data_IF_534570573054
#
_entry.id   IF_534570573054
#
_cell.length_a   1.000
_cell.length_b   1.000
_cell.length_c   1.000
_cell.angle_alpha   90.00
_cell.angle_beta   90.00
_cell.angle_gamma   90.00
#
_symmetry.space_group_name_H-M   'P 1'
#
loop_
_entity.id
_entity.type
_entity.pdbx_description
1 polymer ?
#
# COMPACT_ATOMS: atom_id res chain seq x y z
N UNK A 1 49.26 -84.77 38.14
CA UNK A 1 49.39 -84.29 39.55
C UNK A 1 48.67 -85.11 40.74
N UNK A 2 47.37 -85.09 41.00
CA UNK A 2 46.88 -86.17 41.91
C UNK A 2 47.04 -87.33 42.22
N UNK A 3 47.10 -88.35 40.89
CA UNK A 3 47.72 -89.65 40.83
C UNK A 3 49.01 -89.83 41.45
N UNK A 4 50.11 -89.04 40.90
CA UNK A 4 51.17 -89.06 40.72
C UNK A 4 51.70 -89.00 42.61
N UNK A 5 51.11 -87.96 43.44
CA UNK A 5 51.29 -87.87 44.74
C UNK A 5 50.84 -89.10 45.36
N UNK A 6 49.38 -89.73 45.37
CA UNK A 6 49.00 -90.91 45.62
C UNK A 6 50.07 -92.15 45.00
N UNK A 7 50.78 -92.48 44.03
CA UNK A 7 51.95 -93.21 43.89
C UNK A 7 52.94 -93.17 44.75
N UNK A 8 53.58 -91.18 45.15
CA UNK A 8 54.40 -91.41 45.21
C UNK A 8 54.39 -91.33 47.21
N UNK A 9 52.82 -91.44 47.82
CA UNK A 9 52.30 -92.11 49.42
C UNK A 9 52.31 -93.26 49.73
N UNK A 10 51.97 -94.29 48.05
CA UNK A 10 51.92 -95.36 48.61
C UNK A 10 53.44 -96.02 48.68
N UNK A 11 54.31 -95.79 47.59
CA UNK A 11 55.71 -96.22 47.93
C UNK A 11 56.42 -96.08 48.97
N UNK A 12 56.13 -94.55 49.37
CA UNK A 12 56.61 -94.20 51.05
C UNK A 12 56.45 -95.07 52.02
N UNK A 13 54.93 -95.39 52.12
CA UNK A 13 53.69 -96.51 52.97
C UNK A 13 54.57 -97.90 53.17
N UNK A 14 54.64 -98.40 51.41
CA UNK A 14 55.25 -99.33 51.14
C UNK A 14 57.00 -99.64 52.20
N UNK A 15 57.59 -98.59 51.71
CA UNK A 15 59.34 -98.13 52.61
C UNK A 15 58.90 -97.86 54.30
N UNK A 16 58.04 -97.97 54.87
CA UNK A 16 57.46 -97.66 56.15
C UNK A 16 57.19 -99.15 56.48
N UNK A 17 55.98 -99.53 56.01
CA UNK A 17 56.04 -100.69 56.29
C UNK A 17 56.73 -102.10 56.40
N UNK A 18 58.19 -102.33 55.01
CA UNK A 18 58.75 -103.04 55.37
C UNK A 18 59.95 -102.91 56.24
N UNK A 19 60.05 -100.98 56.65
CA UNK A 19 61.02 -100.69 57.71
C UNK A 19 60.53 -101.18 59.42
N UNK A 20 59.42 -101.50 59.12
CA UNK A 20 58.48 -102.54 60.68
C UNK A 20 58.79 -103.55 60.55
N UNK A 21 58.96 -103.97 59.34
CA UNK A 21 58.75 -105.30 59.45
C UNK A 21 60.41 -105.99 59.47
N UNK A 22 61.35 -105.11 59.73
CA UNK A 22 62.94 -105.59 59.52
C UNK A 22 63.40 -106.09 58.37
N UNK A 23 62.58 -106.43 57.49
CA UNK A 23 63.06 -106.80 56.18
C UNK A 23 63.76 -106.17 55.17
N UNK A 24 63.91 -104.82 55.65
CA UNK A 24 64.56 -104.03 54.55
C UNK A 24 66.01 -103.93 54.03
N UNK A 25 66.31 -104.67 53.44
CA UNK A 25 67.32 -105.00 52.48
C UNK A 25 67.56 -103.96 52.01
N UNK A 26 69.31 -103.33 51.52
CA UNK A 26 69.81 -102.31 50.89
C UNK A 26 69.57 -101.78 49.12
N UNK A 27 68.87 -103.52 49.01
CA UNK A 27 68.48 -103.37 47.50
C UNK A 27 67.93 -102.77 47.33
N UNK A 28 65.85 -103.40 48.20
CA UNK A 28 64.84 -102.93 48.33
C UNK A 28 64.76 -101.38 48.55
N UNK A 29 65.46 -100.68 49.51
CA UNK A 29 65.69 -99.07 49.44
C UNK A 29 66.13 -98.68 48.47
N UNK A 30 67.00 -99.27 47.86
CA UNK A 30 67.49 -98.58 46.68
C UNK A 30 66.30 -98.55 45.15
N UNK A 31 65.83 -99.58 45.43
CA UNK A 31 64.76 -99.69 44.56
C UNK A 31 63.28 -98.39 44.26
N UNK A 32 63.06 -98.58 45.79
CA UNK A 32 61.76 -97.91 46.48
C UNK A 32 62.05 -96.37 46.69
N UNK A 33 63.42 -96.06 46.71
CA UNK A 33 64.03 -94.54 46.50
C UNK A 33 64.17 -94.53 44.82
N UNK A 34 64.79 -95.52 43.63
CA UNK A 34 64.23 -94.93 42.48
C UNK A 34 63.54 -94.53 42.09
N UNK A 35 62.11 -95.45 42.64
CA UNK A 35 60.76 -95.32 42.47
C UNK A 35 60.16 -93.89 42.47
N UNK A 36 60.61 -93.37 43.72
CA UNK A 36 59.77 -92.28 44.66
C UNK A 36 60.89 -91.08 43.66
N UNK A 37 61.96 -91.40 43.45
CA UNK A 37 62.68 -90.22 42.54
C UNK A 37 61.94 -90.19 41.30
N UNK A 38 61.86 -91.09 40.54
CA UNK A 38 60.94 -91.10 38.71
C UNK A 38 59.62 -90.08 39.12
N UNK A 39 58.84 -90.80 40.57
CA UNK A 39 57.96 -89.84 40.15
C UNK A 39 58.04 -88.30 40.81
N UNK A 40 58.89 -88.53 41.53
CA UNK A 40 59.37 -86.86 41.60
C UNK A 40 59.69 -86.35 40.49
N UNK A 41 60.48 -86.85 40.02
CA UNK A 41 60.70 -86.02 38.88
C UNK A 41 59.62 -85.96 37.61
N UNK A 42 58.62 -86.47 37.37
CA UNK A 42 57.42 -86.38 36.71
C UNK A 42 56.52 -85.33 37.14
N UNK A 43 56.54 -85.59 38.88
CA UNK A 43 55.82 -84.13 38.84
C UNK A 43 56.69 -82.98 38.87
N UNK A 44 57.55 -83.09 38.65
CA UNK A 44 58.63 -81.39 38.50
C UNK A 44 57.85 -81.33 37.02
N UNK A 45 58.07 -82.49 36.21
CA UNK A 45 58.35 -82.21 35.04
C UNK A 45 56.46 -81.53 34.57
N UNK A 46 55.80 -82.26 35.50
CA UNK A 46 54.30 -81.99 34.98
C UNK A 46 53.97 -80.28 35.79
N UNK A 47 54.27 -80.04 36.93
CA UNK A 47 54.74 -78.70 37.24
C UNK A 47 55.19 -77.75 36.50
N UNK A 48 56.27 -77.92 35.69
CA UNK A 48 57.17 -77.16 34.42
C UNK A 48 55.95 -77.00 33.69
N UNK A 49 55.09 -78.25 33.17
CA UNK A 49 54.84 -77.85 31.96
C UNK A 49 53.22 -76.73 32.65
N UNK A 50 52.77 -76.74 33.30
CA UNK A 50 51.17 -76.05 33.83
C UNK A 50 51.99 -74.90 34.50
N UNK A 51 53.21 -74.69 34.50
CA UNK A 51 53.57 -73.28 34.85
C UNK A 51 53.90 -72.50 33.52
N UNK A 52 54.45 -72.89 32.14
CA UNK A 52 54.21 -73.21 31.27
C UNK A 52 53.74 -72.97 30.42
N UNK A 53 52.07 -73.37 30.66
CA UNK A 53 51.05 -73.32 30.20
C UNK A 53 49.98 -71.94 30.36
N UNK A 54 50.41 -72.04 31.91
CA UNK A 54 49.93 -70.34 32.80
C UNK A 54 50.60 -69.21 31.86
N UNK A 55 51.96 -69.48 31.87
CA UNK A 55 52.69 -68.13 31.35
C UNK A 55 52.19 -67.92 29.91
N UNK A 56 51.77 -68.90 29.25
CA UNK A 56 51.48 -68.82 27.79
C UNK A 56 50.05 -67.62 27.85
N UNK A 57 49.28 -68.45 28.78
CA UNK A 57 47.51 -67.83 28.92
C UNK A 57 47.67 -66.61 29.20
N UNK A 58 49.01 -66.99 30.08
CA UNK A 58 49.51 -64.87 30.59
C UNK A 58 49.75 -64.13 29.53
N UNK A 59 50.36 -64.37 28.55
CA UNK A 59 50.87 -64.13 27.60
C UNK A 59 49.84 -63.60 26.36
N UNK A 60 49.03 -64.46 26.01
CA UNK A 60 47.78 -64.42 25.54
C UNK A 60 47.03 -63.43 26.13
N UNK A 61 47.23 -63.30 27.23
CA UNK A 61 46.24 -62.66 27.76
C UNK A 61 46.61 -60.95 27.64
N UNK A 62 48.02 -60.87 27.82
CA UNK A 62 48.70 -59.46 28.11
C UNK A 62 48.11 -58.77 26.53
N UNK A 63 48.45 -59.90 25.36
CA UNK A 63 48.14 -59.64 23.92
C UNK A 63 46.50 -58.80 23.64
N UNK A 64 45.34 -59.54 24.60
CA UNK A 64 44.35 -59.25 24.33
C UNK A 64 43.88 -58.12 24.97
N UNK A 65 44.58 -57.70 26.40
CA UNK A 65 43.74 -56.59 27.09
C UNK A 65 44.60 -55.21 26.59
N UNK A 66 45.62 -55.01 25.39
CA UNK A 66 45.47 -53.69 24.61
C UNK A 66 44.53 -53.74 23.16
N UNK A 67 44.20 -54.58 22.89
CA UNK A 67 43.21 -54.85 21.65
C UNK A 67 41.81 -54.55 22.57
N UNK A 68 41.55 -54.95 23.36
CA UNK A 68 40.46 -54.54 24.35
C UNK A 68 39.80 -53.15 24.83
N UNK A 69 41.25 -52.74 25.07
CA UNK A 69 41.40 -51.38 25.65
C UNK A 69 41.36 -50.40 24.62
N UNK A 70 41.44 -50.81 23.09
CA UNK A 70 41.47 -50.32 21.71
C UNK A 70 39.59 -50.09 21.09
N UNK A 71 39.19 -51.23 21.56
CA UNK A 71 37.81 -51.61 20.81
C UNK A 71 37.01 -50.47 22.15
N UNK A 72 37.30 -50.58 23.11
CA UNK A 72 36.95 -49.66 24.27
C UNK A 72 36.91 -48.19 23.67
N UNK A 73 38.13 -47.74 23.49
CA UNK A 73 37.77 -46.60 22.71
C UNK A 73 37.20 -45.84 21.90
N UNK A 74 37.19 -47.11 20.74
CA UNK A 74 36.38 -46.76 19.75
C UNK A 74 35.25 -46.83 19.85
N UNK A 75 34.43 -47.79 21.19
CA UNK A 75 33.03 -47.71 21.00
C UNK A 75 32.61 -46.17 22.36
N UNK A 76 33.79 -45.78 22.70
CA UNK A 76 33.68 -44.20 23.25
C UNK A 76 33.26 -43.08 21.95
N UNK A 77 34.17 -43.00 21.23
CA UNK A 77 34.56 -42.41 19.98
C UNK A 77 32.52 -42.39 19.29
N UNK A 78 32.44 -43.94 18.65
CA UNK A 78 31.26 -44.04 18.36
C UNK A 78 30.22 -43.34 18.83
N UNK A 79 30.10 -43.66 20.34
CA UNK A 79 28.77 -43.05 21.12
C UNK A 79 29.04 -41.20 21.67
N UNK A 80 30.67 -40.42 21.36
CA UNK A 80 30.65 -39.54 21.18
C UNK A 80 30.10 -38.74 19.91
N UNK A 81 30.65 -39.53 18.78
CA UNK A 81 30.14 -38.86 16.94
C UNK A 81 28.37 -38.81 17.13
N UNK A 82 27.86 -40.17 17.89
CA UNK A 82 26.47 -40.47 17.48
C UNK A 82 25.58 -38.92 18.59
N UNK A 83 26.21 -39.22 19.71
CA UNK A 83 25.48 -37.84 20.28
C UNK A 83 25.78 -36.26 19.67
N UNK A 84 26.86 -35.96 19.38
CA UNK A 84 26.98 -34.84 18.32
C UNK A 84 26.52 -34.87 16.99
N UNK A 85 25.89 -35.97 16.49
CA UNK A 85 25.43 -36.02 15.45
C UNK A 85 23.31 -35.64 15.76
N UNK A 86 23.19 -36.26 17.05
CA UNK A 86 22.02 -36.16 17.80
C UNK A 86 22.41 -34.72 17.66
N UNK A 87 22.87 -33.79 18.44
CA UNK A 87 22.94 -32.49 18.85
C UNK A 87 22.84 -31.47 17.73
N UNK A 88 23.28 -31.95 16.77
CA UNK A 88 23.19 -31.37 15.48
C UNK A 88 21.59 -31.62 14.62
N UNK A 89 21.45 -32.37 14.80
CA UNK A 89 19.71 -32.91 13.90
C UNK A 89 18.48 -32.15 14.94
N UNK A 90 19.27 -32.30 16.32
CA UNK A 90 18.19 -31.50 17.30
C UNK A 90 18.09 -30.22 16.92
N UNK A 91 18.83 -29.18 16.27
CA UNK A 91 18.91 -27.97 15.59
C UNK A 91 17.73 -28.15 14.42
N UNK A 92 16.35 -27.92 14.43
CA UNK A 92 15.59 -28.25 13.74
C UNK A 92 14.97 -26.92 13.44
N UNK A 93 15.21 -26.16 12.65
CA UNK A 93 14.40 -24.97 11.95
C UNK A 93 13.19 -25.18 12.37
N UNK A 94 12.53 -24.25 13.09
CA UNK A 94 10.80 -24.42 13.32
C UNK A 94 10.50 -23.74 11.85
N UNK A 95 10.35 -24.72 10.61
CA UNK A 95 10.02 -24.38 9.26
C UNK A 95 8.19 -24.22 9.33
N UNK A 96 7.48 -24.48 10.62
CA UNK A 96 5.95 -24.62 11.00
C UNK A 96 5.72 -23.24 11.02
N UNK A 97 6.98 -22.32 11.52
CA UNK A 97 6.14 -20.87 11.50
C UNK A 97 6.04 -19.97 10.40
N UNK A 98 6.86 -20.51 9.13
CA UNK A 98 7.20 -19.91 7.90
C UNK A 98 6.15 -20.43 6.71
N UNK A 99 4.84 -19.71 6.90
CA UNK A 99 3.48 -19.94 5.80
C UNK A 99 4.58 -19.26 4.08
N UNK A 100 5.26 -20.10 3.38
CA UNK A 100 5.76 -20.78 2.42
C UNK A 100 4.53 -20.17 1.29
N UNK A 101 4.83 -19.37 0.49
CA UNK A 101 3.52 -19.32 -1.01
C UNK A 101 3.57 -20.16 -1.95
N UNK A 102 2.55 -20.90 -2.58
CA UNK A 102 2.28 -22.25 -2.84
C UNK A 102 3.07 -21.88 -4.14
N UNK A 103 4.05 -22.93 -5.10
CA UNK A 103 4.80 -23.42 -6.10
C UNK A 103 4.15 -22.40 -7.22
N UNK A 104 2.97 -22.71 -7.58
CA UNK A 104 2.23 -21.77 -8.59
C UNK A 104 2.19 -20.69 -8.50
N UNK A 105 1.93 -19.70 -7.27
CA UNK A 105 1.86 -18.37 -7.07
C UNK A 105 3.18 -17.81 -7.07
N UNK A 106 4.57 -18.49 -6.77
CA UNK A 106 5.64 -18.28 -6.75
C UNK A 106 6.28 -18.14 -8.38
N UNK A 107 5.53 -19.02 -9.57
CA UNK A 107 6.28 -19.24 -10.93
C UNK A 107 5.47 -17.89 -11.92
N UNK A 108 4.12 -18.06 -10.89
CA UNK A 108 3.27 -16.54 -11.75
C UNK A 108 3.59 -15.32 -11.17
N UNK A 109 3.79 -15.31 -9.48
CA UNK A 109 4.34 -14.04 -9.43
C UNK A 109 5.72 -13.42 -9.34
N UNK A 110 6.73 -14.48 -9.27
CA UNK A 110 7.89 -13.93 -9.25
C UNK A 110 8.39 -13.23 -10.37
N UNK A 111 9.21 -12.01 -9.94
CA UNK A 111 10.15 -11.29 -10.71
C UNK A 111 10.95 -12.10 -11.66
N UNK A 112 11.54 -11.66 -12.70
CA UNK A 112 12.41 -12.57 -13.58
C UNK A 112 13.90 -12.95 -13.22
N UNK A 113 14.36 -11.72 -12.30
CA UNK A 113 15.30 -12.16 -11.19
C UNK A 113 15.67 -12.75 -9.79
N UNK A 114 14.34 -13.55 -9.64
CA UNK A 114 14.13 -14.18 -8.39
C UNK A 114 13.35 -15.53 -9.31
N UNK A 115 13.35 -16.02 -10.25
CA UNK A 115 12.53 -16.63 -11.03
C UNK A 115 13.88 -17.92 -11.20
N UNK A 116 13.61 -19.43 -10.80
CA UNK A 116 14.55 -20.40 -11.04
C UNK A 116 15.07 -20.18 -13.37
N UNK A 117 15.49 -19.44 -13.13
CA UNK A 117 16.14 -19.99 -14.87
C UNK A 117 15.74 -21.33 -15.23
N UNK A 118 15.76 -21.51 -16.77
CA UNK A 118 15.10 -22.93 -17.24
C UNK A 118 15.96 -23.94 -17.26
N UNK A 119 17.18 -23.98 -16.33
CA UNK A 119 17.90 -25.20 -16.02
C UNK A 119 16.69 -26.11 -15.44
N UNK A 120 16.41 -27.59 -15.97
CA UNK A 120 16.27 -28.47 -15.47
C UNK A 120 16.59 -29.10 -14.09
N UNK A 121 17.50 -28.39 -13.01
CA UNK A 121 18.18 -29.13 -12.10
C UNK A 121 18.02 -27.91 -10.95
N UNK A 122 17.71 -26.98 -10.63
CA UNK A 122 17.45 -26.60 -9.37
C UNK A 122 17.52 -27.59 -8.12
N UNK A 123 18.40 -27.72 -7.35
CA UNK A 123 18.34 -28.54 -6.41
C UNK A 123 17.17 -27.77 -5.06
N UNK A 124 16.41 -28.84 -4.78
CA UNK A 124 15.22 -28.67 -4.25
C UNK A 124 15.83 -27.18 -2.38
N UNK A 125 16.60 -27.65 -2.17
CA UNK A 125 17.07 -26.41 -1.06
C UNK A 125 17.46 -24.95 -1.55
N UNK A 126 18.11 -25.04 -3.69
CA UNK A 126 17.88 -23.34 -3.95
C UNK A 126 16.33 -23.09 -4.30
N UNK A 127 15.81 -24.39 -4.60
CA UNK A 127 14.29 -24.11 -4.96
C UNK A 127 14.01 -23.03 -3.86
N UNK A 128 13.71 -23.50 -2.51
CA UNK A 128 12.97 -23.35 -1.44
C UNK A 128 13.78 -21.73 -0.92
N UNK A 129 15.42 -21.88 -1.32
CA UNK A 129 15.88 -19.98 -0.91
C UNK A 129 15.38 -19.29 -1.91
N UNK A 130 15.10 -19.62 -3.45
CA UNK A 130 14.31 -18.41 -4.42
C UNK A 130 13.30 -17.84 -3.52
N UNK A 131 12.32 -18.97 -2.88
CA UNK A 131 10.96 -18.81 -2.99
C UNK A 131 11.42 -18.03 -1.48
N UNK A 132 11.69 -18.34 -0.60
CA UNK A 132 11.80 -17.52 0.82
C UNK A 132 12.28 -15.85 0.55
N UNK A 133 13.32 -15.97 -0.84
CA UNK A 133 13.67 -14.71 -1.30
C UNK A 133 12.37 -13.65 -1.41
N UNK A 134 11.96 -14.74 -2.48
CA UNK A 134 10.60 -13.82 -2.90
C UNK A 134 9.41 -13.36 -1.51
N UNK A 135 9.41 -14.35 -1.01
CA UNK A 135 8.37 -13.73 0.61
C UNK A 135 9.22 -12.82 0.95
N UNK A 136 10.58 -13.23 1.45
CA UNK A 136 10.81 -11.53 1.72
C UNK A 136 10.51 -10.67 1.28
N UNK A 137 10.63 -10.24 -0.48
CA UNK A 137 10.96 -9.04 -1.20
C UNK A 137 8.78 -8.62 -1.12
N UNK A 138 8.11 -9.54 -1.06
CA UNK A 138 6.42 -9.26 -1.20
C UNK A 138 6.19 -8.64 0.02
N UNK A 139 6.80 -8.96 1.27
CA UNK A 139 6.65 -8.81 2.92
C UNK A 139 7.15 -7.39 2.93
N UNK A 140 7.95 -6.80 2.21
CA UNK A 140 8.95 -5.54 2.09
C UNK A 140 8.16 -4.81 1.02
N UNK A 141 7.19 -4.85 0.35
CA UNK A 141 6.47 -4.28 -0.73
C UNK A 141 5.09 -3.92 0.06
N UNK A 142 4.50 -5.20 0.77
CA UNK A 142 3.33 -5.07 1.74
C UNK A 142 3.84 -4.15 2.80
N UNK A 143 4.46 -3.80 3.52
CA UNK A 143 5.48 -3.31 4.82
C UNK A 143 5.40 -1.59 4.01
N UNK A 144 6.07 -2.04 2.71
CA UNK A 144 6.25 -0.13 2.37
C UNK A 144 4.78 0.49 2.06
N UNK A 145 3.98 0.09 1.14
CA UNK A 145 2.54 0.17 1.05
C UNK A 145 1.63 0.06 1.90
N UNK A 146 1.58 -0.79 3.09
CA UNK A 146 1.16 -0.41 4.16
C UNK A 146 1.25 0.64 4.89
N UNK A 147 2.40 1.21 5.23
CA UNK A 147 3.07 2.43 5.18
C UNK A 147 2.57 3.87 4.93
N UNK A 148 2.33 3.69 3.14
CA UNK A 148 1.75 4.39 2.64
C UNK A 148 0.26 4.90 2.55
N UNK A 149 -0.22 3.76 3.22
CA UNK A 149 -2.11 3.70 3.61
C UNK A 149 -2.17 4.59 4.60
N UNK A 150 -1.23 3.65 5.91
CA UNK A 150 -0.98 4.68 7.10
C UNK A 150 -0.99 5.99 7.07
N UNK A 151 -0.13 6.79 6.43
CA UNK A 151 0.35 8.15 5.92
C UNK A 151 -1.07 8.57 5.23
N UNK A 152 -1.58 8.37 4.18
CA UNK A 152 -2.86 8.63 3.68
C UNK A 152 -4.00 8.43 5.04
N UNK A 153 -4.19 7.68 5.29
CA UNK A 153 -5.11 7.69 6.42
C UNK A 153 -5.29 8.74 7.71
N UNK A 154 -3.79 9.16 8.46
CA UNK A 154 -3.76 9.90 8.61
C UNK A 154 -4.00 11.37 8.45
N UNK A 155 -3.77 11.84 7.08
CA UNK A 155 -3.68 12.55 6.54
C UNK A 155 -5.60 13.25 5.99
N UNK A 156 -5.95 12.02 5.42
CA UNK A 156 -7.95 11.86 5.54
C UNK A 156 -8.24 12.17 6.76
N UNK A 157 -8.06 11.24 8.10
CA UNK A 157 -8.46 11.66 9.17
C UNK A 157 -7.98 13.34 9.74
N UNK A 158 -6.97 13.82 9.58
CA UNK A 158 -6.94 15.42 9.86
C UNK A 158 -7.37 16.23 8.65
N UNK A 159 -8.02 15.92 7.65
CA UNK A 159 -8.72 16.41 6.71
C UNK A 159 -10.41 16.60 7.08
N UNK A 160 -10.90 15.45 7.62
CA UNK A 160 -12.37 15.64 8.18
C UNK A 160 -12.01 16.06 9.56
N UNK A 161 -11.54 16.20 10.66
CA UNK A 161 -11.36 16.71 11.72
C UNK A 161 -11.17 18.15 11.40
N UNK A 162 -10.36 18.74 10.37
CA UNK A 162 -10.40 20.08 10.20
C UNK A 162 -11.52 20.74 9.70
N UNK A 163 -12.51 20.24 8.44
CA UNK A 163 -13.58 20.17 8.06
C UNK A 163 -15.16 20.01 8.90
N UNK A 164 -14.89 18.98 9.76
CA UNK A 164 -15.42 19.40 11.26
C UNK A 164 -15.62 20.41 11.68
N UNK A 165 -14.36 20.99 12.25
CA UNK A 165 -14.23 22.35 12.97
C UNK A 165 -14.75 23.34 12.31
N UNK A 166 -13.95 23.71 10.81
CA UNK A 166 -14.98 24.53 10.17
C UNK A 166 -16.45 24.55 9.86
N UNK A 167 -16.99 23.48 9.89
CA UNK A 167 -18.45 23.27 9.74
C UNK A 167 -19.02 23.59 11.05
N UNK A 168 -18.27 23.37 12.24
CA UNK A 168 -19.01 23.67 13.40
C UNK A 168 -18.48 25.83 14.30
N UNK A 169 -17.90 25.69 13.30
CA UNK A 169 -17.26 27.35 13.07
C UNK A 169 -18.50 27.65 12.03
N UNK A 170 -18.65 27.41 10.98
CA UNK A 170 -19.89 28.04 10.09
C UNK A 170 -21.11 28.39 10.89
N UNK A 171 -21.64 27.07 11.58
CA UNK A 171 -22.82 26.71 12.37
C UNK A 171 -22.76 27.96 13.06
N UNK A 172 -22.21 28.15 13.95
CA UNK A 172 -21.87 29.49 14.97
C UNK A 172 -22.08 30.71 14.59
N UNK A 173 -21.32 30.64 13.52
CA UNK A 173 -21.40 32.27 12.57
C UNK A 173 -22.84 31.92 12.29
N UNK A 174 -23.70 31.45 11.37
CA UNK A 174 -24.85 31.26 10.83
C UNK A 174 -25.68 31.63 11.81
N UNK A 175 -26.13 30.68 13.09
CA UNK A 175 -26.29 31.25 14.02
C UNK A 175 -26.49 32.43 14.71
N UNK A 176 -25.58 33.00 14.88
CA UNK A 176 -25.22 34.19 15.20
C UNK A 176 -25.85 35.05 14.06
N UNK A 177 -26.10 35.11 12.71
CA UNK A 177 -26.64 36.13 11.63
C UNK A 177 -27.66 35.87 11.74
N UNK A 178 -28.24 34.78 11.98
CA UNK A 178 -30.00 34.31 11.75
C UNK A 178 -30.23 35.38 12.58
N UNK A 179 -30.13 35.05 14.54
CA UNK A 179 -30.47 36.05 15.64
C UNK A 179 -30.25 37.39 15.55
N UNK A 180 -28.85 37.81 14.73
CA UNK A 180 -29.20 39.43 14.43
C UNK A 180 -30.06 39.98 12.84
N UNK A 181 -30.42 39.30 12.54
CA UNK A 181 -31.65 39.19 10.91
C UNK A 181 -32.88 38.86 11.52
N UNK A 182 -33.29 38.16 12.66
CA UNK A 182 -34.17 37.94 12.66
C UNK A 182 -35.59 39.42 12.93
N UNK A 183 -34.99 40.65 13.75
CA UNK A 183 -35.91 41.35 13.91
C UNK A 183 -36.53 41.68 12.88
N UNK A 184 -35.29 41.69 11.36
CA UNK A 184 -35.81 42.53 10.51
C UNK A 184 -36.30 41.85 9.58
N UNK A 185 -36.55 40.59 9.90
CA UNK A 185 -37.13 39.63 9.14
C UNK A 185 -38.37 38.88 9.40
N UNK A 186 -38.49 39.66 10.86
CA UNK A 186 -39.88 39.48 11.29
C UNK A 186 -40.90 40.89 10.86
N UNK A 187 -40.29 41.71 10.59
CA UNK A 187 -40.32 43.02 10.52
C UNK A 187 -41.03 43.16 8.63
N UNK A 188 -39.98 42.54 7.75
CA UNK A 188 -39.97 42.39 6.18
C UNK A 188 -40.94 41.00 5.97
N UNK A 189 -41.34 39.82 6.66
CA UNK A 189 -41.62 38.57 6.22
C UNK A 189 -42.07 38.23 7.25
N UNK A 190 -43.67 38.91 8.11
CA UNK A 190 -44.21 38.40 9.32
C UNK A 190 -44.90 37.10 9.10
N UNK A 191 -44.96 36.50 8.17
CA UNK A 191 -45.80 35.60 8.10
C UNK A 191 -44.87 34.28 6.93
N UNK A 192 -43.64 34.42 6.62
CA UNK A 192 -42.81 33.25 6.05
C UNK A 192 -41.34 33.17 7.53
N UNK A 193 -41.09 32.04 7.84
CA UNK A 193 -40.29 31.31 8.68
C UNK A 193 -39.04 31.65 7.48
N UNK A 194 -38.00 32.22 8.06
CA UNK A 194 -36.45 31.82 7.39
C UNK A 194 -35.98 30.87 7.23
N UNK A 195 -36.81 29.41 8.12
CA UNK A 195 -36.20 28.18 7.47
C UNK A 195 -36.97 27.57 6.61
N UNK A 196 -37.90 28.36 6.05
CA UNK A 196 -38.27 27.82 4.36
C UNK A 196 -37.41 27.94 3.21
N UNK A 197 -36.56 27.48 3.32
CA UNK A 197 -35.60 26.76 2.08
C UNK A 197 -36.41 25.90 1.55
N UNK A 198 -36.97 26.40 0.82
CA UNK A 198 -37.74 25.51 -0.69
C UNK A 198 -36.51 24.53 -0.65
N UNK A 199 -37.03 23.03 -1.98
CA UNK A 199 -35.94 21.99 -2.06
C UNK A 199 -35.16 22.96 -2.95
N UNK A 200 -33.68 23.32 -2.71
CA UNK A 200 -32.83 23.58 -3.30
C UNK A 200 -32.33 22.08 -3.84
N UNK A 201 -32.44 22.40 -5.54
CA UNK A 201 -32.72 21.19 -6.45
C UNK A 201 -31.18 21.13 -5.97
N UNK A 202 -30.38 19.36 -5.83
CA UNK A 202 -28.95 19.56 -5.86
C UNK A 202 -28.03 19.40 -6.94
N UNK A 203 -28.54 20.17 -8.22
CA UNK A 203 -28.19 20.66 -8.86
C UNK A 203 -28.04 22.43 -8.63
N UNK A 204 -28.53 23.23 -7.96
CA UNK A 204 -28.56 24.63 -8.06
C UNK A 204 -27.24 24.71 -6.67
N UNK A 205 -26.78 23.35 -5.38
CA UNK A 205 -25.94 23.69 -4.39
C UNK A 205 -24.31 22.83 -5.52
N UNK A 206 -24.32 22.53 -7.29
CA UNK A 206 -23.29 22.43 -7.46
C UNK A 206 -23.03 23.93 -8.34
N UNK A 207 -23.81 24.56 -8.39
CA UNK A 207 -23.00 25.78 -8.81
C UNK A 207 -21.62 26.51 -8.26
N UNK A 208 -20.87 27.23 -9.27
CA UNK A 208 -19.88 28.28 -8.87
C UNK A 208 -20.93 29.57 -8.18
N UNK A 209 -19.90 30.08 -6.93
CA UNK A 209 -20.67 31.62 -6.38
C UNK A 209 -21.15 32.17 -7.40
N UNK A 210 -20.51 32.43 -8.32
CA UNK A 210 -21.15 33.57 -8.79
C UNK A 210 -21.85 33.52 -10.07
N UNK A 211 -22.35 32.53 -10.07
CA UNK A 211 -23.71 31.52 -10.57
C UNK A 211 -24.82 31.45 -10.23
N UNK A 212 -24.20 31.38 -8.64
CA UNK A 212 -25.43 31.11 -7.73
C UNK A 212 -25.65 32.23 -7.49
N UNK A 213 -25.23 33.36 -6.97
CA UNK A 213 -25.56 35.02 -6.73
C UNK A 213 -26.71 35.26 -7.98
N UNK A 214 -26.09 35.08 -8.97
CA UNK A 214 -26.60 34.82 -10.51
C UNK A 214 -28.27 34.41 -10.48
N UNK A 215 -28.46 33.26 -10.22
CA UNK A 215 -29.59 32.38 -10.33
C UNK A 215 -30.54 33.11 -9.31
N UNK A 216 -30.21 33.67 -8.07
CA UNK A 216 -31.13 34.31 -7.25
C UNK A 216 -31.66 35.33 -7.10
N UNK A 217 -30.92 36.09 -8.22
CA UNK A 217 -31.07 37.76 -8.63
C UNK A 217 -31.64 37.34 -9.60
N UNK A 218 -31.73 36.47 -10.48
CA UNK A 218 -32.77 36.24 -11.63
C UNK A 218 -34.08 35.26 -11.24
N UNK A 219 -33.91 34.79 -10.69
CA UNK A 219 -35.15 34.55 -9.32
C UNK A 219 -36.21 35.40 -8.91
N UNK A 220 -35.70 36.02 -7.95
CA UNK A 220 -35.91 37.72 -7.69
C UNK A 220 -36.70 38.61 -8.95
N UNK A 221 -35.97 38.51 -9.66
CA UNK A 221 -36.61 39.31 -10.67
C UNK A 221 -37.49 38.30 -11.33
N UNK A 222 -37.86 37.35 -12.16
CA UNK A 222 -38.52 36.79 -12.22
C UNK A 222 -40.16 37.21 -11.64
N UNK A 223 -39.96 37.20 -10.09
CA UNK A 223 -40.95 37.16 -9.77
C UNK A 223 -41.81 38.36 -9.71
N UNK A 224 -40.81 39.94 -9.86
CA UNK A 224 -41.22 41.15 -10.02
C UNK A 224 -41.42 41.67 -11.40
N UNK A 225 -40.46 41.32 -13.03
CA UNK A 225 -40.85 41.38 -14.02
C UNK A 225 -40.94 40.11 -14.97
N UNK A 226 -42.51 40.51 -15.36
CA UNK A 226 -42.82 39.46 -16.41
C UNK A 226 -42.46 39.21 -17.63
N UNK A 227 -41.49 39.71 -17.40
CA UNK A 227 -40.22 39.60 -18.99
C UNK A 227 -39.64 38.89 -19.08
N UNK A 228 -39.47 38.15 -17.58
CA UNK A 228 -38.45 36.86 -17.33
C UNK A 228 -39.59 35.72 -17.38
N UNK A 229 -39.43 34.76 -18.62
CA UNK A 229 -39.80 33.43 -19.05
C UNK A 229 -39.81 32.66 -17.73
N UNK A 230 -38.34 31.97 -18.02
CA UNK A 230 -37.91 31.03 -17.26
C UNK A 230 -36.38 31.24 -17.21
N UNK A 231 -35.80 30.98 -15.64
CA UNK A 231 -34.39 30.59 -15.43
C UNK A 231 -34.07 29.16 -15.55
N UNK A 232 -33.57 28.47 -16.20
CA UNK A 232 -33.00 26.92 -16.01
C UNK A 232 -31.20 26.52 -16.03
N UNK A 233 -31.35 25.86 -15.03
CA UNK A 233 -29.61 25.71 -14.87
C UNK A 233 -29.60 24.37 -15.30
N UNK A 234 -28.45 24.59 -17.05
CA UNK A 234 -28.06 23.37 -17.61
C UNK A 234 -26.70 22.81 -17.30
N UNK A 235 -26.90 21.71 -17.54
CA UNK A 235 -25.84 20.89 -16.44
C UNK A 235 -25.39 20.17 -18.02
N UNK A 236 -23.79 20.59 -18.86
CA UNK A 236 -23.33 19.69 -19.64
C UNK A 236 -23.05 18.29 -19.22
N UNK A 237 -23.17 17.43 -19.69
CA UNK A 237 -23.30 15.96 -18.48
C UNK A 237 -22.06 15.42 -19.57
N UNK A 238 -21.39 15.70 -20.32
CA UNK A 238 -19.96 15.35 -20.79
C UNK A 238 -19.09 15.52 -19.97
N UNK A 239 -19.21 16.54 -19.44
CA UNK A 239 -18.08 17.40 -18.87
C UNK A 239 -17.73 17.02 -17.18
N UNK A 240 -18.97 16.39 -17.02
CA UNK A 240 -19.01 15.94 -15.22
C UNK A 240 -18.47 14.52 -15.45
N UNK A 241 -17.98 13.68 -16.14
CA UNK A 241 -17.00 12.77 -16.42
C UNK A 241 -15.52 12.67 -15.87
N UNK A 242 -15.26 14.13 -16.72
CA UNK A 242 -13.76 14.80 -17.06
C UNK A 242 -13.57 15.05 -15.54
N UNK A 243 -13.93 15.64 -14.49
CA UNK A 243 -13.78 16.21 -13.26
C UNK A 243 -13.70 15.48 -12.47
N UNK A 244 -14.40 14.60 -11.98
CA UNK A 244 -14.43 13.16 -11.04
C UNK A 244 -12.83 12.32 -11.27
N UNK A 245 -12.85 11.94 -12.71
CA UNK A 245 -11.42 11.61 -13.08
C UNK A 245 -10.00 12.14 -12.75
N UNK A 246 -10.14 13.61 -13.10
CA UNK A 246 -9.03 14.22 -12.76
C UNK A 246 -8.90 14.66 -11.11
N UNK A 247 -10.06 14.28 -10.49
CA UNK A 247 -9.47 14.39 -9.05
C UNK A 247 -8.61 13.42 -7.97
N UNK A 248 -9.40 11.80 -8.55
CA UNK A 248 -8.25 10.62 -8.46
C UNK A 248 -6.74 10.39 -9.22
N UNK A 249 -6.94 11.05 -10.06
CA UNK A 249 -5.18 11.22 -10.78
C UNK A 249 -3.77 11.86 -9.96
N UNK A 250 -4.15 12.56 -9.08
CA UNK A 250 -3.33 13.18 -8.25
C UNK A 250 -2.63 12.19 -7.29
N UNK A 251 -3.10 11.14 -7.32
CA UNK A 251 -2.60 9.97 -6.38
C UNK A 251 -1.46 8.95 -7.57
N UNK A 252 -1.27 8.72 -8.54
CA UNK A 252 -0.85 7.77 -8.80
C UNK A 252 0.62 8.09 -9.50
N UNK A 253 1.19 9.47 -8.88
CA UNK A 253 1.84 9.62 -9.71
C UNK A 253 3.44 9.79 -8.88
N UNK A 254 3.12 9.15 -7.43
CA UNK A 254 3.97 8.91 -6.22
C UNK A 254 4.90 7.39 -6.61
N UNK A 255 4.70 6.72 -7.47
CA UNK A 255 5.62 5.45 -7.74
C UNK A 255 6.41 5.66 -9.03
N UNK A 256 6.59 6.68 -9.93
CA UNK A 256 7.56 6.26 -10.67
C UNK A 256 8.59 7.30 -10.80
N UNK A 257 9.38 7.06 -10.15
CA UNK A 257 11.07 7.09 -10.09
C UNK A 257 11.77 7.45 -11.50
N UNK A 258 11.63 7.87 -12.44
CA UNK A 258 13.13 8.52 -12.91
C UNK A 258 13.17 7.67 -14.53
N UNK A 259 12.09 8.59 -15.58
CA UNK A 259 13.03 8.41 -16.79
C UNK A 259 12.75 9.55 -17.06
N UNK A 260 13.19 10.70 -17.83
CA UNK A 260 13.09 12.08 -18.12
C UNK A 260 12.94 12.55 -19.26
N UNK A 261 12.84 11.31 -20.01
CA UNK A 261 13.10 11.46 -21.47
C UNK A 261 11.88 10.67 -22.15
N UNK A 262 10.25 11.74 -22.21
CA UNK A 262 9.56 11.40 -23.55
C UNK A 262 7.68 11.61 -22.64
N UNK A 263 7.87 13.12 -22.47
CA UNK A 263 6.48 13.44 -22.39
C UNK A 263 6.59 14.90 -22.71
N UNK A 264 6.58 15.39 -23.65
CA UNK A 264 6.52 16.43 -24.87
C UNK A 264 4.71 16.20 -25.05
N UNK A 265 4.09 16.79 -25.38
CA UNK A 265 2.92 16.75 -26.15
C UNK A 265 1.51 16.64 -24.82
N UNK A 266 1.28 17.35 -23.96
CA UNK A 266 -0.71 17.80 -24.26
C UNK A 266 -0.44 18.18 -23.06
N UNK A 267 0.63 19.99 -23.20
CA UNK A 267 0.19 20.96 -22.73
C UNK A 267 -0.16 22.01 -23.75
N UNK A 268 -1.86 21.76 -24.09
CA UNK A 268 -2.91 22.51 -24.61
C UNK A 268 -4.07 22.68 -23.96
N UNK A 269 -4.08 22.75 -22.51
CA UNK A 269 -5.58 23.05 -21.55
C UNK A 269 -5.86 24.60 -22.03
N UNK A 270 -6.72 24.59 -22.97
CA UNK A 270 -7.11 25.77 -22.73
C UNK A 270 -7.22 26.86 -21.60
N UNK A 271 -6.74 27.21 -21.23
CA UNK A 271 -7.28 28.63 -19.88
C UNK A 271 -8.85 28.82 -19.90
N UNK A 272 -9.13 28.61 -21.00
CA UNK A 272 -10.76 29.21 -20.86
C UNK A 272 -11.76 28.03 -20.67
N UNK A 273 -11.26 27.05 -19.89
CA UNK A 273 -12.33 25.73 -19.68
C UNK A 273 -13.53 26.43 -18.79
N UNK A 274 -15.03 26.30 -19.54
CA UNK A 274 -15.98 26.94 -19.29
C UNK A 274 -16.72 25.53 -17.95
N UNK A 275 -17.08 26.03 -16.68
CA UNK A 275 -17.51 25.52 -15.72
C UNK A 275 -18.96 24.07 -16.45
N UNK A 276 -19.21 23.30 -16.12
CA UNK A 276 -20.11 22.37 -16.57
C UNK A 276 -21.43 22.81 -16.24
N UNK A 277 -21.85 23.70 -15.09
CA UNK A 277 -22.99 24.49 -15.25
C UNK A 277 -23.12 25.47 -15.46
N UNK A 278 -24.05 25.45 -16.70
CA UNK A 278 -24.36 27.38 -17.46
C UNK A 278 -25.53 27.29 -16.71
N UNK A 279 -26.19 28.75 -16.53
CA UNK A 279 -27.64 29.43 -16.63
C UNK A 279 -27.68 29.64 -17.93
N UNK A 280 -29.52 29.20 -17.92
CA UNK A 280 -30.10 29.90 -19.04
C UNK A 280 -31.34 30.58 -18.43
N UNK A 281 -31.17 32.07 -18.76
CA UNK A 281 -32.61 32.76 -18.66
C UNK A 281 -33.18 33.31 -19.83
N UNK A 282 -34.71 32.68 -20.00
CA UNK A 282 -35.00 33.33 -21.40
C UNK A 282 -35.96 34.26 -20.81
N UNK A 283 -35.86 35.17 -22.09
CA UNK A 283 -36.59 36.66 -21.97
C UNK A 283 -37.34 37.23 -23.07
N UNK A 284 -38.31 37.61 -22.77
CA UNK A 284 -39.77 38.36 -23.68
C UNK A 284 -39.61 39.87 -23.60
N UNK A 285 -38.93 40.48 -25.10
CA UNK A 285 -39.24 41.44 -25.18
C UNK A 285 -39.75 42.13 -26.43
N UNK A 286 -41.07 42.37 -25.96
CA UNK A 286 -42.00 42.69 -27.02
C UNK A 286 -42.21 41.35 -28.20
N UNK A 287 -42.44 40.92 -29.07
CA UNK A 287 -42.46 40.28 -30.55
C UNK A 287 -41.73 39.15 -30.53
N UNK A 288 -39.91 39.70 -29.72
CA UNK A 288 -38.92 38.78 -29.61
C UNK A 288 -38.82 37.92 -28.49
N UNK A 289 -38.14 36.83 -28.62
CA UNK A 289 -37.72 36.00 -27.28
C UNK A 289 -37.13 35.47 -27.46
N UNK A 290 -35.33 35.69 -26.50
CA UNK A 290 -34.32 35.59 -26.21
C UNK A 290 -33.70 34.58 -24.84
N UNK A 291 -33.04 33.94 -25.29
CA UNK A 291 -32.07 32.74 -24.26
C UNK A 291 -30.80 33.95 -24.04
N UNK A 292 -30.46 33.88 -22.66
CA UNK A 292 -29.22 34.76 -22.11
C UNK A 292 -28.33 32.88 -20.92
N UNK A 293 -27.43 32.78 -22.18
CA UNK A 293 -26.90 31.55 -21.66
C UNK A 293 -25.54 32.24 -20.59
N UNK A 294 -25.54 32.16 -19.41
CA UNK A 294 -23.98 32.41 -19.15
C UNK A 294 -23.64 31.60 -18.13
N UNK A 295 -22.08 31.44 -18.46
CA UNK A 295 -21.03 30.24 -18.26
C UNK A 295 -19.83 30.95 -17.22
N UNK A 296 -19.27 30.15 -16.54
CA UNK A 296 -18.19 30.93 -15.61
C UNK A 296 -17.02 30.08 -15.64
N UNK A 297 -15.75 30.51 -15.89
CA UNK A 297 -14.26 30.09 -16.05
C UNK A 297 -13.35 29.99 -15.15
N UNK A 298 -13.23 28.89 -14.46
CA UNK A 298 -13.31 28.84 -12.26
C UNK A 298 -11.51 29.30 -12.79
N UNK A 299 -10.39 28.95 -13.68
CA UNK A 299 -9.75 28.88 -13.69
C UNK A 299 -9.09 30.72 -13.85
N UNK A 300 -9.49 31.25 -14.67
CA UNK A 300 -9.37 32.53 -14.77
C UNK A 300 -10.55 33.76 -14.12
N UNK A 301 -11.53 32.90 -13.35
CA UNK A 301 -12.59 33.75 -12.79
C UNK A 301 -13.33 34.91 -13.29
N UNK A 302 -14.01 34.38 -14.61
CA UNK A 302 -14.48 35.00 -15.60
C UNK A 302 -16.14 34.30 -15.94
N UNK A 303 -17.24 35.42 -16.01
CA UNK A 303 -18.15 34.83 -16.24
C UNK A 303 -18.14 35.62 -17.39
N UNK A 304 -18.73 34.13 -18.57
CA UNK A 304 -19.35 34.91 -20.17
C UNK A 304 -20.32 34.46 -20.74
N UNK A 305 -21.55 35.37 -21.14
CA UNK A 305 -22.60 35.51 -21.88
C UNK A 305 -22.85 35.35 -23.33
N UNK A 306 -23.65 34.66 -23.77
CA UNK A 306 -24.12 34.08 -24.83
C UNK A 306 -25.57 34.08 -25.30
N UNK A 307 -25.79 34.59 -26.24
CA UNK A 307 -27.29 34.76 -26.62
C UNK A 307 -27.82 33.90 -27.29
N UNK A 308 -28.88 32.81 -27.26
CA UNK A 308 -29.41 31.76 -27.76
C UNK A 308 -30.31 32.43 -28.37
N UNK A 309 -30.95 31.75 -29.69
CA UNK A 309 -32.75 31.79 -30.09
C UNK A 309 -33.53 31.37 -29.15
N UNK A 310 -35.29 31.34 -29.61
CA UNK A 310 -35.97 31.04 -29.17
C UNK A 310 -35.74 29.43 -29.35
N UNK A 311 -35.38 28.96 -30.43
CA UNK A 311 -35.13 27.30 -30.49
C UNK A 311 -33.49 26.85 -29.71
N UNK A 312 -32.73 27.42 -28.94
CA UNK A 312 -32.20 27.44 -27.84
C UNK A 312 -30.83 27.37 -29.14
N UNK A 313 -30.74 27.86 -30.06
CA UNK A 313 -29.61 27.50 -31.03
C UNK A 313 -28.21 28.84 -30.61
N UNK A 314 -27.41 29.41 -30.80
CA UNK A 314 -26.16 30.29 -30.47
C UNK A 314 -26.62 31.37 -31.62
N UNK A 315 -26.52 32.60 -31.50
CA UNK A 315 -27.32 33.84 -32.28
C UNK A 315 -25.98 34.34 -32.59
N UNK A 316 -25.35 34.16 -33.56
CA UNK A 316 -23.69 34.64 -33.94
C UNK A 316 -24.15 35.79 -34.54
N UNK A 317 -25.14 36.34 -35.14
CA UNK A 317 -25.31 37.56 -36.10
C UNK A 317 -25.70 38.89 -34.76
N UNK A 318 -26.26 38.68 -33.72
CA UNK A 318 -26.72 39.52 -32.57
C UNK A 318 -25.59 39.03 -31.26
N UNK A 319 -24.47 38.92 -31.64
CA UNK A 319 -23.41 38.95 -30.08
C UNK A 319 -23.31 40.63 -29.97
N UNK A 320 -23.14 41.51 -31.24
CA UNK A 320 -23.05 43.10 -31.35
C UNK A 320 -24.47 43.68 -30.45
N UNK A 321 -25.47 43.14 -30.52
CA UNK A 321 -26.68 43.50 -29.28
C UNK A 321 -25.98 43.97 -27.80
N UNK A 322 -25.37 43.43 -27.35
CA UNK A 322 -24.60 43.52 -26.22
C UNK A 322 -23.00 43.88 -26.60
N UNK A 323 -22.86 44.40 -27.65
CA UNK A 323 -21.77 45.54 -27.72
C UNK A 323 -22.62 47.12 -27.84
N UNK A 324 -21.73 47.76 -27.15
CA UNK A 324 -22.32 49.10 -26.71
C UNK A 324 -23.89 49.43 -26.04
N UNK A 325 -24.03 48.56 -25.18
CA UNK A 325 -24.96 48.60 -23.86
C UNK A 325 -24.73 49.35 -23.12
N UNK A 326 -23.20 49.73 -22.42
CA UNK A 326 -22.64 50.72 -21.82
C UNK A 326 -21.24 51.23 -22.57
N UNK A 327 -21.19 52.22 -22.42
CA UNK A 327 -20.17 53.33 -23.21
C UNK A 327 -18.74 52.84 -23.15
N UNK A 328 -18.62 52.54 -21.98
CA UNK A 328 -17.58 52.22 -21.13
C UNK A 328 -16.72 50.55 -21.18
N UNK A 329 -17.90 49.97 -21.67
CA UNK A 329 -18.00 48.34 -21.98
C UNK A 329 -16.93 47.82 -23.29
N UNK A 330 -15.80 47.43 -23.22
CA UNK A 330 -15.28 46.99 -24.40
C UNK A 330 -14.78 45.58 -24.16
N UNK A 331 -15.54 44.80 -24.73
CA UNK A 331 -15.17 43.09 -24.97
C UNK A 331 -14.09 42.73 -24.10
N UNK A 332 -12.78 43.26 -25.21
CA UNK A 332 -11.66 42.87 -24.97
C UNK A 332 -10.62 43.47 -23.91
N UNK A 333 -11.06 44.33 -23.39
CA UNK A 333 -9.76 45.16 -22.18
C UNK A 333 -9.91 44.09 -21.21
N UNK A 334 -11.05 43.77 -20.46
CA UNK A 334 -10.85 42.56 -19.33
C UNK A 334 -10.09 41.25 -19.56
N UNK A 335 -10.95 40.61 -20.92
CA UNK A 335 -9.98 39.74 -21.52
C UNK A 335 -8.21 39.77 -21.48
N UNK A 336 -7.92 40.90 -22.23
CA UNK A 336 -6.58 41.07 -22.03
C UNK A 336 -5.96 41.36 -20.80
N UNK A 337 -6.40 41.93 -20.00
CA UNK A 337 -5.89 42.55 -18.40
C UNK A 337 -5.95 41.18 -18.30
N UNK A 338 -6.73 40.02 -17.66
CA UNK A 338 -6.51 39.09 -17.14
C UNK A 338 -5.69 38.19 -17.84
N UNK A 339 -5.72 37.75 -19.31
CA UNK A 339 -5.10 37.08 -19.63
C UNK A 339 -3.19 37.34 -20.04
N UNK A 340 -3.13 39.00 -19.20
CA UNK A 340 -1.88 39.53 -19.32
C UNK A 340 -1.30 38.85 -17.79
N UNK A 341 -2.24 39.25 -16.86
CA UNK A 341 -1.56 38.65 -15.56
C UNK A 341 -1.56 37.10 -15.24
N UNK A 342 -2.29 35.95 -16.02
CA UNK A 342 -2.04 34.16 -16.11
C UNK A 342 -1.08 33.89 -16.92
N UNK A 343 -0.62 34.21 -17.87
CA UNK A 343 0.13 34.42 -19.03
C UNK A 343 1.28 34.67 -19.17
N UNK A 344 2.23 33.74 -18.59
CA UNK A 344 3.84 34.29 -18.50
C UNK A 344 4.37 34.13 -20.17
N UNK A 345 3.40 33.23 -20.88
CA UNK A 345 4.19 32.81 -22.33
C UNK A 345 2.64 33.46 -22.95
N UNK A 346 3.22 33.99 -24.51
CA UNK A 346 2.06 34.91 -25.51
C UNK A 346 1.66 33.79 -26.39
N UNK A 347 1.76 32.45 -26.28
CA UNK A 347 1.43 31.49 -27.19
C UNK A 347 0.11 30.68 -27.27
N UNK A 348 -1.09 30.85 -26.42
CA UNK A 348 -2.07 29.81 -26.20
C UNK A 348 -2.89 30.79 -26.60
N UNK A 349 -3.30 30.09 -28.13
CA UNK A 349 -4.46 31.03 -28.89
C UNK A 349 -5.76 30.29 -28.17
N UNK A 350 -6.35 31.36 -27.52
CA UNK A 350 -7.74 31.55 -27.39
C UNK A 350 -8.37 31.09 -28.35
N UNK A 351 -9.01 29.86 -27.81
CA UNK A 351 -10.43 29.21 -29.56
C UNK A 351 -10.85 30.41 -29.75
N UNK A 352 -11.92 30.67 -30.78
CA UNK A 352 -12.27 31.92 -31.45
C UNK A 352 -13.68 32.23 -30.25
N UNK A 353 -14.25 31.06 -29.87
CA UNK A 353 -15.62 30.65 -29.52
C UNK A 353 -15.73 31.36 -27.73
N UNK A 354 -14.48 31.04 -27.07
CA UNK A 354 -14.29 31.32 -25.86
C UNK A 354 -13.82 32.46 -25.38
N UNK A 355 -13.57 33.76 -26.48
CA UNK A 355 -13.51 35.08 -26.33
C UNK A 355 -14.75 36.08 -26.33
N UNK A 356 -15.64 35.30 -27.04
CA UNK A 356 -17.06 36.07 -26.89
C UNK A 356 -17.71 36.16 -25.72
N UNK A 357 -18.13 37.35 -25.68
CA UNK A 357 -19.15 37.59 -24.41
C UNK A 357 -18.87 37.76 -22.51
N UNK A 358 -17.31 38.32 -22.03
CA UNK A 358 -17.10 38.85 -21.18
C UNK A 358 -17.18 40.44 -21.08
N UNK A 359 -18.16 40.83 -20.66
CA UNK A 359 -18.46 42.15 -20.58
C UNK A 359 -18.19 42.58 -18.90
N UNK A 360 -17.71 43.62 -18.48
CA UNK A 360 -17.79 44.05 -17.25
C UNK A 360 -19.04 44.30 -16.44
N UNK A 361 -20.40 43.97 -17.13
CA UNK A 361 -21.72 44.66 -16.50
C UNK A 361 -21.86 43.08 -16.27
N UNK A 362 -21.65 42.16 -17.28
CA UNK A 362 -21.68 40.33 -16.88
C UNK A 362 -20.72 40.11 -15.47
N UNK A 363 -19.40 40.48 -15.18
CA UNK A 363 -18.96 40.67 -14.01
C UNK A 363 -19.35 41.14 -12.86
N UNK A 364 -20.34 42.44 -12.82
CA UNK A 364 -20.96 43.02 -12.04
C UNK A 364 -22.28 42.26 -11.65
N UNK A 365 -22.99 41.87 -12.32
CA UNK A 365 -24.12 40.97 -12.48
C UNK A 365 -23.99 39.24 -11.39
N UNK A 366 -23.01 38.86 -11.83
CA UNK A 366 -22.06 37.58 -11.34
C UNK A 366 -21.86 38.12 -9.98
N UNK A 367 -21.46 39.34 -8.98
CA UNK A 367 -20.81 40.07 -8.05
C UNK A 367 -19.68 39.61 -7.93
N UNK A 368 -18.92 39.54 -9.17
CA UNK A 368 -17.43 39.44 -9.31
C UNK A 368 -17.03 41.29 -9.55
N UNK A 369 -16.24 42.01 -8.94
CA UNK A 369 -15.74 43.46 -8.92
C UNK A 369 -14.67 43.38 -9.77
N UNK A 370 -14.77 43.60 -10.77
CA UNK A 370 -13.67 44.52 -11.85
C UNK A 370 -13.39 45.47 -10.54
N UNK A 371 -11.62 45.22 -10.73
CA UNK A 371 -10.80 46.58 -10.35
C UNK A 371 -10.79 47.65 -10.90
N UNK A 372 -11.62 48.69 -9.88
CA UNK A 372 -11.84 50.19 -10.47
C UNK A 372 -12.89 50.85 -11.38
N UNK A 373 -13.83 51.12 -11.00
CA UNK A 373 -14.46 52.67 -11.49
C UNK A 373 -15.72 52.87 -10.88
N UNK A 374 -15.82 54.48 -10.70
CA UNK A 374 -16.95 55.21 -9.88
C UNK A 374 -17.45 55.64 -11.60
N UNK A 375 -18.52 54.68 -11.92
CA UNK A 375 -19.51 55.59 -12.77
C UNK A 375 -20.39 54.53 -12.99
N UNK A 376 -21.66 55.04 -13.33
CA UNK A 376 -23.36 54.60 -13.68
C UNK A 376 -22.77 53.04 -13.70
N UNK A 377 -23.03 51.97 -13.14
CA UNK A 377 -22.73 50.51 -13.49
C UNK A 377 -24.33 50.14 -13.35
N UNK A 378 -24.76 49.24 -14.25
CA UNK A 378 -26.24 48.76 -14.19
C UNK A 378 -26.74 48.90 -12.78
N UNK A 379 -27.93 48.77 -12.19
CA UNK A 379 -27.86 48.64 -11.08
C UNK A 379 -28.97 47.73 -11.14
N UNK A 380 -29.63 46.70 -11.94
CA UNK A 380 -29.88 45.83 -11.88
C UNK A 380 -30.20 44.88 -13.47
N UNK A 381 -30.75 43.74 -13.18
CA UNK A 381 -31.07 43.23 -14.24
C UNK A 381 -32.14 43.98 -15.56
N UNK A 382 -32.74 44.78 -14.31
CA UNK A 382 -34.23 45.33 -15.24
C UNK A 382 -33.43 46.49 -16.06
N UNK A 383 -32.15 47.43 -15.85
CA UNK A 383 -31.53 48.62 -16.76
C UNK A 383 -31.11 47.86 -17.84
N UNK A 384 -30.93 46.70 -17.44
CA UNK A 384 -30.14 46.02 -18.93
C UNK A 384 -31.41 45.38 -20.15
N UNK A 385 -32.05 44.89 -19.24
CA UNK A 385 -33.62 44.39 -20.09
C UNK A 385 -34.53 45.96 -20.43
N UNK A 386 -34.25 46.90 -19.97
CA UNK A 386 -35.09 48.18 -20.76
C UNK A 386 -33.68 48.72 -21.52
N UNK A 387 -32.35 48.50 -21.39
CA UNK A 387 -31.65 49.33 -22.74
C UNK A 387 -31.48 47.75 -23.61
N UNK A 388 -31.95 46.81 -23.64
CA UNK A 388 -32.03 46.08 -24.65
C UNK A 388 -32.74 45.94 -25.65
N UNK A 389 -34.69 46.27 -25.13
CA UNK A 389 -35.46 46.76 -25.38
C UNK A 389 -35.48 47.52 -26.43
N UNK A 390 -34.86 49.07 -26.01
CA UNK A 390 -34.55 49.93 -27.04
C UNK A 390 -33.35 49.53 -27.87
N UNK A 391 -32.21 49.07 -28.03
CA UNK A 391 -31.90 48.59 -29.21
C UNK A 391 -32.65 47.35 -30.16
N UNK A 392 -33.23 46.84 -29.48
CA UNK A 392 -34.24 46.09 -30.25
C UNK A 392 -35.12 46.63 -31.12
N UNK A 393 -35.78 48.22 -30.92
CA UNK A 393 -36.96 48.44 -31.53
C UNK A 393 -36.27 49.81 -32.19
#
# INVERSE_FOLDING_TARGET
MASLVERIRDVVGQAMSKKRAGSLTEASTRELSRKVMVDIMELREEERRNYKQLKELESRKTILDPLTRQHQTYLAEKMYVNRDIAACNAVKFDASSVKIDSLEAYEREAPSHLRASEKPKVSDQELLSKRLAFEVHKRGLLSASLATLRKRKTVEANEVSSSKSKLLQIRKRLKAVVKKAQPIADFLYPNETLNQTGSDDMITLSLPTPLYLLLNAAKCHQKVDSRIVSVKVDVEKTRVKETFDNSRDLVTEAMKEQDPSKSKEKKGESLLVAHYCTIVIRVKLGKHSMGLRFSYHPRVKLASIHILDSRGRYWEKHDELLDGLYSEDKRDVLLKQVWRAYSKEPTVKAGKDNRRGCYEWVQTLCGLRASNQKSDGPQGLKDILDRMAECLN
#
